data_IF_491544398332
#
_entry.id   IF_491544398332
#
_cell.length_a   1.000
_cell.length_b   1.000
_cell.length_c   1.000
_cell.angle_alpha   90.00
_cell.angle_beta   90.00
_cell.angle_gamma   90.00
#
_symmetry.space_group_name_H-M   'P 1'
#
loop_
_entity.id
_entity.type
_entity.pdbx_description
1 polymer ?
#
# COMPACT_ATOMS: atom_id res chain seq x y z
N UNK A 1 11.25 20.33 -33.28
CA UNK A 1 10.82 19.31 -32.46
C UNK A 1 11.37 19.36 -31.03
N UNK A 2 11.46 20.11 -29.84
CA UNK A 2 11.90 20.22 -28.95
C UNK A 2 11.68 18.71 -28.18
N UNK A 3 12.75 18.36 -27.66
CA UNK A 3 12.28 16.80 -26.89
C UNK A 3 11.23 17.20 -25.49
N UNK A 4 10.48 16.34 -25.43
CA UNK A 4 9.28 16.23 -24.25
C UNK A 4 10.14 16.46 -23.31
N UNK A 5 10.18 17.37 -22.27
CA UNK A 5 11.08 17.29 -21.07
C UNK A 5 10.56 16.04 -20.27
N UNK A 6 10.67 15.60 -19.70
CA UNK A 6 10.68 14.37 -18.73
C UNK A 6 10.10 14.93 -17.35
N UNK A 7 10.21 15.86 -17.03
CA UNK A 7 9.90 17.08 -15.95
C UNK A 7 8.70 17.19 -16.53
N UNK A 8 7.93 18.15 -17.60
CA UNK A 8 6.78 18.08 -17.81
C UNK A 8 5.69 16.87 -18.26
N UNK A 9 6.20 15.98 -18.98
CA UNK A 9 5.74 14.39 -18.45
C UNK A 9 5.21 13.96 -16.87
N UNK A 10 6.08 14.04 -16.19
CA UNK A 10 5.89 13.56 -14.65
C UNK A 10 5.01 15.19 -14.26
N UNK A 11 5.08 15.82 -14.63
CA UNK A 11 4.42 17.14 -13.89
C UNK A 11 2.40 16.92 -14.08
N UNK A 12 2.77 16.47 -15.57
CA UNK A 12 1.35 16.30 -16.46
C UNK A 12 0.57 14.88 -15.88
N UNK A 13 1.62 13.84 -15.73
CA UNK A 13 1.01 12.43 -14.98
C UNK A 13 0.34 12.75 -13.79
N UNK A 14 1.32 13.65 -12.79
CA UNK A 14 1.14 14.08 -11.40
C UNK A 14 0.22 14.76 -11.43
N UNK A 15 -0.16 15.61 -11.94
CA UNK A 15 -1.51 16.01 -12.04
C UNK A 15 -3.11 15.56 -12.41
N UNK A 16 -2.59 15.03 -13.61
CA UNK A 16 -3.92 13.75 -13.52
C UNK A 16 -4.31 13.13 -12.75
N UNK A 17 -3.27 11.96 -12.01
CA UNK A 17 -3.28 11.37 -10.82
C UNK A 17 -4.05 12.17 -9.07
N UNK A 18 -3.37 13.46 -9.19
CA UNK A 18 -3.71 14.11 -8.43
C UNK A 18 -5.21 14.24 -8.17
N UNK A 19 -6.04 14.47 -9.25
CA UNK A 19 -7.22 14.44 -9.41
C UNK A 19 -8.23 13.00 -8.91
N UNK A 20 -7.51 12.53 -8.29
CA UNK A 20 -8.58 11.40 -8.42
C UNK A 20 -8.72 11.11 -6.66
N UNK A 21 -10.21 11.31 -6.36
CA UNK A 21 -10.90 10.54 -5.12
C UNK A 21 -10.85 9.63 -4.68
N UNK A 22 -10.18 9.33 -3.50
CA UNK A 22 -10.06 8.83 -2.50
C UNK A 22 -11.59 8.08 -2.59
N UNK A 23 -11.66 7.17 -2.59
CA UNK A 23 -12.60 5.13 -2.41
C UNK A 23 -12.48 4.97 -1.29
N UNK A 24 -12.79 4.91 -0.41
CA UNK A 24 -13.36 4.08 0.74
C UNK A 24 -13.85 2.77 0.25
N UNK A 25 -14.55 2.13 -0.53
CA UNK A 25 -14.68 0.83 -1.20
C UNK A 25 -13.60 0.26 -1.76
N UNK A 26 -13.04 0.48 -2.56
CA UNK A 26 -11.72 -0.02 -3.52
C UNK A 26 -10.71 -0.34 -1.99
N UNK A 27 -10.25 1.19 -0.80
CA UNK A 27 -9.33 0.87 0.27
C UNK A 27 -10.12 -0.83 0.93
N UNK A 28 -11.26 -1.37 0.86
CA UNK A 28 -12.20 -2.16 1.94
C UNK A 28 -11.70 -3.68 0.89
N UNK A 29 -11.95 -3.04 -0.66
CA UNK A 29 -11.50 -4.14 -1.28
C UNK A 29 -9.94 -4.66 -0.90
N UNK A 30 -9.01 -3.78 -0.89
CA UNK A 30 -7.37 -3.86 -1.09
C UNK A 30 -7.31 -4.73 0.68
N UNK A 31 -7.79 -4.30 1.44
CA UNK A 31 -7.87 -4.86 2.48
C UNK A 31 -8.56 -6.19 2.90
N UNK A 32 -9.70 -6.86 2.03
CA UNK A 32 -10.27 -8.03 1.94
C UNK A 32 -9.40 -8.57 1.20
N UNK A 33 -8.44 -8.28 0.17
CA UNK A 33 -7.96 -9.35 -0.55
C UNK A 33 -6.88 -9.84 0.14
N UNK A 34 -5.99 -9.19 1.14
CA UNK A 34 -5.14 -9.87 2.41
C UNK A 34 -5.65 -10.33 3.58
N UNK A 35 -7.02 -10.06 3.99
CA UNK A 35 -7.62 -11.24 4.76
C UNK A 35 -8.03 -12.29 4.36
N UNK A 36 -8.14 -12.24 2.90
CA UNK A 36 -8.93 -13.36 2.85
C UNK A 36 -7.62 -14.41 2.12
N UNK A 37 -6.53 -14.33 2.45
CA UNK A 37 -5.04 -15.40 1.99
C UNK A 37 -4.90 -16.30 2.81
N UNK A 38 -4.63 -17.25 3.52
CA UNK A 38 -4.25 -18.66 4.18
C UNK A 38 -3.00 -17.29 5.36
N UNK A 39 -3.42 -16.79 6.56
CA UNK A 39 -2.66 -16.38 7.15
C UNK A 39 -1.22 -17.13 7.93
N UNK A 40 -0.14 -16.54 8.25
CA UNK A 40 1.14 -17.40 9.02
C UNK A 40 0.61 -16.92 10.44
N UNK A 41 -0.25 -15.58 10.94
CA UNK A 41 -0.65 -15.41 12.20
C UNK A 41 -1.91 -15.26 12.07
N UNK A 42 -2.69 -15.69 12.95
CA UNK A 42 -4.64 -16.11 13.08
C UNK A 42 -4.82 -15.23 13.54
N UNK A 43 -4.09 -13.92 14.06
CA UNK A 43 -4.62 -12.61 15.03
C UNK A 43 -4.52 -11.96 13.63
N UNK A 44 -3.98 -12.43 12.16
CA UNK A 44 -3.56 -11.03 11.42
C UNK A 44 -5.32 -10.86 10.31
N UNK A 45 -5.65 -11.58 10.14
CA UNK A 45 -7.20 -11.53 9.21
C UNK A 45 -8.25 -10.99 10.48
N UNK A 46 -8.28 -11.26 11.63
CA UNK A 46 -9.06 -10.35 12.79
C UNK A 46 -8.71 -9.12 13.08
N UNK A 47 -7.22 -8.83 12.60
CA UNK A 47 -6.80 -7.64 12.77
C UNK A 47 -7.17 -6.61 11.24
N UNK A 48 -7.17 -7.27 10.58
CA UNK A 48 -7.67 -6.68 8.80
C UNK A 48 -9.14 -6.15 9.09
N UNK A 49 -9.87 -6.74 9.61
CA UNK A 49 -11.41 -7.33 9.89
C UNK A 49 -11.61 -5.63 10.38
N UNK A 50 -11.10 -5.89 11.57
CA UNK A 50 -11.05 -4.73 12.63
C UNK A 50 -10.91 -3.45 12.27
N UNK A 51 -9.43 -2.95 11.21
CA UNK A 51 -9.33 -1.69 9.87
C UNK A 51 -10.47 -1.67 9.12
N UNK A 52 -10.83 -2.72 8.73
CA UNK A 52 -12.11 -2.33 7.87
C UNK A 52 -13.03 -1.83 8.30
N UNK A 53 -13.78 -2.59 9.51
CA UNK A 53 -15.25 -1.80 10.27
C UNK A 53 -14.62 -0.31 10.65
N UNK A 54 -13.48 -0.08 10.86
CA UNK A 54 -13.30 1.13 11.19
C UNK A 54 -12.58 1.91 10.20
N UNK A 55 -12.91 1.71 8.83
CA UNK A 55 -12.02 2.90 8.12
C UNK A 55 -11.91 4.39 8.08
N UNK A 56 -13.70 4.58 8.55
CA UNK A 56 -13.74 6.32 8.44
C UNK A 56 -13.01 6.23 9.27
N UNK A 57 -12.73 5.83 10.48
CA UNK A 57 -12.27 6.80 11.80
C UNK A 57 -10.65 6.62 11.68
N UNK A 58 -10.15 5.53 10.80
CA UNK A 58 -8.89 5.19 11.06
C UNK A 58 -8.06 6.28 9.60
N UNK A 59 -8.74 6.37 8.48
CA UNK A 59 -8.05 6.88 7.12
C UNK A 59 -7.82 8.55 7.94
N UNK A 60 -8.71 9.17 8.32
CA UNK A 60 -8.07 10.71 9.06
C UNK A 60 -6.55 10.79 9.27
N UNK A 61 -6.27 9.53 9.95
CA UNK A 61 -5.03 9.14 11.08
C UNK A 61 -4.16 8.44 10.07
N UNK A 62 -3.98 8.03 9.28
CA UNK A 62 -3.40 7.60 8.03
C UNK A 62 -2.51 8.49 7.46
N UNK A 63 -0.64 8.13 7.10
CA UNK A 63 -0.34 8.80 6.26
C UNK A 63 0.21 10.59 6.79
N UNK A 64 -0.06 10.80 8.29
CA UNK A 64 -0.03 12.20 8.82
C UNK A 64 1.32 12.56 7.79
N UNK A 65 1.61 14.07 8.15
CA UNK A 65 2.43 14.83 7.41
C UNK A 65 3.91 14.75 7.92
N UNK A 66 3.45 14.53 9.22
CA UNK A 66 4.62 13.99 9.74
C UNK A 66 5.36 12.77 9.42
N UNK A 67 4.37 12.18 8.95
CA UNK A 67 4.97 10.65 9.34
C UNK A 67 5.68 10.69 7.46
N UNK A 68 5.56 11.54 7.04
CA UNK A 68 5.90 11.02 5.21
C UNK A 68 6.82 10.40 4.97
N UNK A 69 8.02 11.17 5.64
CA UNK A 69 9.76 10.87 5.27
C UNK A 69 9.53 8.89 5.78
N UNK A 70 9.04 8.52 6.65
CA UNK A 70 9.21 6.91 7.04
C UNK A 70 8.46 6.46 5.88
N UNK A 71 6.96 6.48 5.38
CA UNK A 71 6.08 6.08 4.15
C UNK A 71 7.24 6.10 2.82
N UNK A 72 7.25 7.34 2.81
CA UNK A 72 8.58 7.41 1.63
C UNK A 72 10.13 6.76 1.61
N UNK A 73 10.37 6.16 3.06
CA UNK A 73 11.43 5.23 2.73
C UNK A 73 10.87 4.31 2.36
N UNK A 74 9.66 3.52 3.30
CA UNK A 74 8.99 2.26 3.02
C UNK A 74 8.69 2.38 1.37
N UNK A 75 8.41 3.43 0.91
CA UNK A 75 8.20 2.56 -0.39
C UNK A 75 9.21 2.56 -1.20
N UNK A 76 10.25 3.29 -0.90
CA UNK A 76 11.67 3.32 -1.51
C UNK A 76 12.16 1.68 -1.17
N UNK A 77 12.41 1.13 -0.51
CA UNK A 77 12.40 -0.39 -0.19
C UNK A 77 11.53 -1.05 -0.68
N UNK A 78 10.42 -1.30 -0.46
CA UNK A 78 9.96 -2.46 -1.73
C UNK A 78 10.13 -2.26 -2.76
N UNK A 79 9.92 -0.73 -3.83
CA UNK A 79 10.53 -0.69 -5.46
C UNK A 79 11.75 -1.15 -5.09
N UNK A 80 12.88 -0.94 -4.52
CA UNK A 80 14.49 -1.77 -4.55
C UNK A 80 14.45 -3.18 -4.40
N UNK A 81 13.57 -3.40 -3.46
CA UNK A 81 13.61 -5.07 -3.65
C UNK A 81 13.03 -5.60 -4.73
N UNK A 82 11.90 -5.11 -4.96
CA UNK A 82 11.15 -5.66 -6.00
C UNK A 82 11.53 -5.67 -7.54
N UNK A 83 11.49 -4.23 -7.82
CA UNK A 83 12.80 -3.94 -9.17
C UNK A 83 13.54 -4.31 -9.44
N UNK A 84 14.70 -4.78 -8.31
CA UNK A 84 15.53 -5.39 -8.91
C UNK A 84 15.64 -6.23 -9.66
N UNK A 85 14.33 -7.12 -9.14
CA UNK A 85 14.05 -8.77 -9.56
C UNK A 85 13.08 -8.19 -10.84
N UNK A 86 12.78 -7.45 -10.68
CA UNK A 86 11.75 -7.43 -12.64
C UNK A 86 12.49 -7.57 -13.49
N UNK A 87 13.67 -7.69 -13.67
CA UNK A 87 14.89 -8.39 -14.59
C UNK A 87 14.33 -9.54 -15.78
N UNK A 88 14.43 -10.41 -14.49
CA UNK A 88 13.16 -12.08 -15.37
C UNK A 88 12.24 -11.83 -15.71
N UNK A 89 10.75 -10.71 -15.14
CA UNK A 89 9.63 -10.97 -15.65
C UNK A 89 8.76 -9.59 -16.39
N UNK A 90 10.06 -8.43 -16.57
CA UNK A 90 9.92 -7.54 -17.19
C UNK A 90 8.35 -6.54 -16.70
N UNK A 91 7.46 -7.12 -15.37
CA UNK A 91 6.49 -6.54 -14.81
C UNK A 91 6.75 -5.25 -13.58
N UNK A 92 7.35 -4.27 -13.95
CA UNK A 92 7.48 -3.23 -13.42
C UNK A 92 6.21 -2.32 -12.75
N UNK A 93 4.97 -2.64 -13.63
CA UNK A 93 3.85 -1.80 -12.87
C UNK A 93 3.31 -2.43 -11.67
N UNK A 94 3.25 -4.08 -11.58
CA UNK A 94 2.97 -4.87 -10.45
C UNK A 94 3.42 -4.38 -9.62
N UNK A 95 5.25 -4.58 -9.66
CA UNK A 95 5.94 -3.85 -8.29
C UNK A 95 5.58 -2.68 -7.88
N UNK A 96 5.28 -1.77 -8.62
CA UNK A 96 5.08 -0.19 -8.66
C UNK A 96 3.37 -0.32 -7.62
N UNK A 97 2.53 -1.45 -8.05
CA UNK A 97 1.17 -1.17 -7.64
C UNK A 97 1.40 -1.41 -6.38
N UNK A 98 2.36 -2.86 -5.93
CA UNK A 98 2.82 -3.49 -4.87
C UNK A 98 3.36 -2.52 -3.37
N UNK A 99 4.10 -1.47 -3.82
CA UNK A 99 4.68 -0.78 -2.86
C UNK A 99 3.81 0.39 -2.64
N UNK A 100 2.78 0.75 -3.26
CA UNK A 100 1.58 1.40 -2.77
C UNK A 100 1.13 0.87 -2.08
N UNK A 101 0.30 -0.43 -2.47
CA UNK A 101 -0.53 -1.45 -1.24
C UNK A 101 0.26 -1.47 -0.08
N UNK A 102 1.47 -1.81 -0.30
CA UNK A 102 1.84 -2.61 0.89
C UNK A 102 2.09 -1.27 1.99
N UNK A 103 2.14 0.08 1.57
CA UNK A 103 2.67 1.38 2.49
C UNK A 103 1.00 1.62 2.96
N UNK A 104 0.30 1.73 1.90
CA UNK A 104 -1.27 2.15 2.01
C UNK A 104 -1.66 1.65 3.73
N UNK A 105 -1.49 -0.36 3.46
CA UNK A 105 -2.39 -1.71 4.32
C UNK A 105 -1.11 -1.26 6.00
N UNK A 106 0.26 -0.72 5.60
CA UNK A 106 0.94 -0.30 7.04
C UNK A 106 0.56 1.11 7.05
N UNK A 107 0.02 1.49 6.52
CA UNK A 107 -0.26 3.47 7.33
C UNK A 107 -1.47 2.58 7.91
N UNK A 108 -2.08 2.47 7.82
CA UNK A 108 -3.59 1.91 8.10
C UNK A 108 -3.48 1.43 10.22
N UNK A 109 -2.51 0.19 9.67
CA UNK A 109 -2.15 -0.66 10.86
C UNK A 109 -1.31 0.48 11.71
N UNK A 110 -0.27 1.73 11.41
CA UNK A 110 0.18 2.66 12.27
C UNK A 110 -1.43 3.50 12.55
N UNK A 111 -2.27 3.87 11.75
CA UNK A 111 -3.18 4.31 12.43
C UNK A 111 -4.03 3.83 13.48
N UNK A 112 -4.60 2.50 13.44
CA UNK A 112 -4.82 1.84 14.15
C UNK A 112 -4.01 1.53 15.83
N UNK A 113 -3.03 1.16 15.42
CA UNK A 113 -1.98 1.79 16.60
C UNK A 113 -1.75 2.58 17.48
N UNK A 114 -2.34 4.03 16.51
CA UNK A 114 -1.93 5.24 17.10
C UNK A 114 -2.92 5.71 18.21
N UNK A 115 -4.53 5.39 17.66
CA UNK A 115 -5.73 5.05 18.01
C UNK A 115 -5.43 4.89 19.30
N UNK A 116 -5.54 3.15 19.53
CA UNK A 116 -5.19 2.14 20.42
C UNK A 116 -4.47 3.05 21.74
N UNK A 117 -2.92 3.58 21.49
CA UNK A 117 -2.12 3.57 22.37
C UNK A 117 -1.93 5.34 22.34
N UNK A 118 -2.53 5.95 22.04
CA UNK A 118 -2.56 7.21 21.55
C UNK A 118 -1.06 7.89 21.71
N UNK A 119 -0.39 7.01 20.50
CA UNK A 119 0.56 7.83 20.04
C UNK A 119 1.21 6.39 18.58
N UNK A 120 2.40 6.99 18.00
CA UNK A 120 3.08 5.87 17.16
C UNK A 120 4.25 6.19 17.40
N UNK A 121 5.11 5.30 18.04
CA UNK A 121 6.52 4.97 18.66
C UNK A 121 7.27 4.46 17.21
N UNK A 122 8.47 4.85 17.28
CA UNK A 122 9.29 3.67 16.20
C UNK A 122 9.38 2.26 15.96
N UNK A 123 9.04 1.22 17.18
CA UNK A 123 8.97 0.61 17.76
C UNK A 123 7.97 -0.39 17.01
N UNK A 124 6.45 0.34 16.96
CA UNK A 124 5.08 -0.02 16.71
C UNK A 124 5.30 -0.17 15.20
N UNK A 125 6.21 0.80 14.40
CA UNK A 125 5.84 0.65 12.99
C UNK A 125 6.66 -0.14 12.62
N UNK A 126 7.95 -0.10 13.53
CA UNK A 126 8.65 -1.57 12.88
C UNK A 126 7.95 -2.96 13.23
N UNK A 127 7.15 -2.98 13.81
CA UNK A 127 6.25 -4.09 14.15
C UNK A 127 5.27 -4.32 12.99
N UNK A 128 4.39 -3.18 13.11
CA UNK A 128 3.30 -2.79 11.90
C UNK A 128 4.01 -3.41 10.46
N UNK A 129 5.35 -3.01 10.21
CA UNK A 129 5.87 -2.91 8.63
C UNK A 129 5.89 -4.77 8.77
N UNK A 130 6.75 -5.19 10.05
CA UNK A 130 7.30 -6.41 10.05
C UNK A 130 5.93 -7.39 10.02
N UNK A 131 5.17 -7.22 10.35
CA UNK A 131 3.37 -7.67 10.27
C UNK A 131 3.30 -8.13 8.98
N UNK A 132 2.75 -6.86 8.18
CA UNK A 132 2.66 -6.69 7.29
C UNK A 132 3.21 -7.71 6.16
N UNK A 133 4.76 -7.35 5.93
CA UNK A 133 5.99 -8.47 5.51
C UNK A 133 5.81 -9.70 5.64
N UNK A 134 5.44 -10.11 7.09
CA UNK A 134 5.53 -11.49 7.35
C UNK A 134 4.45 -12.33 7.21
N UNK A 135 2.98 -11.95 6.33
CA UNK A 135 1.36 -12.01 6.19
C UNK A 135 1.50 -12.31 4.83
N UNK A 136 2.61 -11.17 3.99
CA UNK A 136 2.14 -10.34 2.50
C UNK A 136 3.27 -11.07 1.48
N UNK A 137 4.97 -10.44 2.08
CA UNK A 137 5.92 -11.05 1.28
C UNK A 137 6.66 -12.50 1.56
N UNK A 138 6.39 -13.03 2.50
CA UNK A 138 6.55 -14.40 3.15
C UNK A 138 6.26 -15.48 2.35
N UNK A 139 4.73 -15.08 2.22
CA UNK A 139 3.82 -15.98 1.47
C UNK A 139 3.50 -16.27 0.17
N UNK A 140 4.65 -17.12 -0.18
CA UNK A 140 4.14 -16.92 -2.22
C UNK A 140 2.67 -16.89 -2.89
N UNK A 141 1.95 -17.65 -2.29
CA UNK A 141 0.89 -17.36 -3.08
C UNK A 141 0.36 -16.64 -2.76
N UNK A 142 0.44 -15.71 -1.43
CA UNK A 142 -0.21 -14.21 -1.60
C UNK A 142 0.21 -13.11 -2.47
N UNK A 143 2.06 -13.36 -3.07
CA UNK A 143 2.70 -12.83 -3.41
C UNK A 143 1.98 -12.77 -5.17
N UNK A 144 1.93 -14.10 -5.52
CA UNK A 144 1.39 -14.98 -6.78
C UNK A 144 0.32 -14.19 -7.54
N UNK A 145 -0.56 -14.56 -6.13
CA UNK A 145 -2.26 -13.86 -6.08
C UNK A 145 -2.52 -12.23 -6.32
N UNK A 146 -1.46 -11.68 -5.56
CA UNK A 146 -1.38 -9.98 -5.56
C UNK A 146 -0.72 -9.88 -7.06
N UNK A 147 0.20 -10.49 -7.73
CA UNK A 147 0.28 -10.64 -9.12
C UNK A 147 -0.45 -10.37 -10.10
N UNK A 148 -1.38 -12.11 -9.82
CA UNK A 148 -2.12 -12.45 -10.72
C UNK A 148 -3.61 -10.64 -11.14
N UNK A 149 -4.03 -10.36 -8.99
CA UNK A 149 -4.92 -8.97 -9.67
C UNK A 149 -4.62 -7.82 -9.87
N UNK A 150 -3.55 -7.47 -10.24
CA UNK A 150 -2.70 -6.33 -10.41
C UNK A 150 -3.49 -6.05 -11.93
N UNK A 151 -3.95 -7.11 -12.89
CA UNK A 151 -4.47 -6.71 -13.96
C UNK A 151 -5.52 -6.90 -14.12
N UNK A 152 -6.30 -7.72 -13.22
CA UNK A 152 -8.16 -7.91 -13.30
C UNK A 152 -8.45 -6.95 -12.04
N UNK A 153 -8.02 -6.35 -11.32
CA UNK A 153 -8.95 -6.15 -10.30
C UNK A 153 -8.72 -4.41 -10.09
N UNK A 154 -10.01 -4.02 -10.09
CA UNK A 154 -10.32 -2.68 -10.15
C UNK A 154 -9.36 -1.83 -8.98
N UNK A 155 -9.62 -2.23 -8.00
CA UNK A 155 -9.10 -1.86 -6.88
C UNK A 155 -7.48 -1.55 -6.61
N UNK A 156 -6.15 -2.11 -7.82
CA UNK A 156 -5.27 -1.96 -8.08
C UNK A 156 -4.85 -1.20 -9.03
N UNK A 157 -6.11 -0.96 -9.60
CA UNK A 157 -5.80 0.14 -11.04
C UNK A 157 -4.99 1.43 -10.40
N UNK A 158 -4.46 2.05 -10.99
CA UNK A 158 -3.43 3.33 -10.85
C UNK A 158 -4.16 4.31 -10.55
N UNK A 159 -5.28 4.38 -10.90
CA UNK A 159 -6.24 5.86 -10.33
C UNK A 159 -7.16 4.86 -8.66
N UNK A 160 -7.15 3.96 -8.16
CA UNK A 160 -7.79 4.09 -6.89
C UNK A 160 -6.30 4.09 -6.08
N UNK A 161 -5.26 3.57 -6.87
CA UNK A 161 -3.68 3.58 -5.99
C UNK A 161 -3.63 5.19 -5.54
N UNK A 162 -3.97 5.90 -6.83
CA UNK A 162 -3.28 7.23 -6.65
C UNK A 162 -4.28 7.83 -5.55
N UNK A 163 -5.65 7.40 -5.46
CA UNK A 163 -7.12 7.81 -4.31
C UNK A 163 -6.15 7.16 -3.26
N UNK A 164 -5.35 6.29 -2.45
CA UNK A 164 -5.16 5.81 -1.83
C UNK A 164 -3.82 7.03 -1.18
N UNK A 165 -2.95 7.59 -1.97
CA UNK A 165 -1.87 8.70 -1.75
C UNK A 165 -2.53 10.04 -1.30
N UNK A 166 -3.53 10.35 -1.45
CA UNK A 166 -4.70 11.53 -1.22
C UNK A 166 -4.72 12.00 -0.14
#
# INVERSE_FOLDING_TARGET
ALPYRAEDFRREALWELSGEAFDPGMLNSLLSFFESREPLDKAWPVRLAGIRENLGVLVPFRMLSEDGEAYERLIFYFLFRYLLASGEDVDILSKIKFAVAAVTVISLLDAQTRLETGGLSLENRVENARAFSSEAEYSPDTMEDFWNACWDEEFLSFSSLAGFCS
#
